data_IF_575533309909
#
_entry.id   IF_575533309909
#
_cell.length_a   1.000
_cell.length_b   1.000
_cell.length_c   1.000
_cell.angle_alpha   90.00
_cell.angle_beta   90.00
_cell.angle_gamma   90.00
#
_symmetry.space_group_name_H-M   'P 1'
#
loop_
_entity.id
_entity.type
_entity.pdbx_description
1 polymer ?
#
# COMPACT_ATOMS: atom_id res chain seq x y z
N UNK A 1 6.12 10.65 19.67
CA UNK A 1 4.80 10.99 19.25
C UNK A 1 4.80 9.81 17.95
N UNK A 2 4.55 8.38 18.26
CA UNK A 2 4.29 7.43 17.55
C UNK A 2 3.31 7.80 15.95
N UNK A 3 3.51 7.18 14.65
CA UNK A 3 3.22 7.37 13.23
C UNK A 3 1.82 6.26 13.81
N UNK A 4 1.14 7.19 12.94
CA UNK A 4 0.20 6.58 12.52
C UNK A 4 0.22 5.79 11.17
N UNK A 5 0.04 5.09 10.28
CA UNK A 5 -0.34 5.58 8.64
C UNK A 5 -1.22 5.86 8.44
N UNK A 6 -1.49 6.89 7.27
CA UNK A 6 -2.56 7.43 6.63
C UNK A 6 -3.12 7.13 5.42
N UNK A 7 -4.17 7.39 4.96
CA UNK A 7 -4.58 7.02 3.67
C UNK A 7 -3.54 7.67 2.35
N UNK A 8 -3.12 7.04 1.54
CA UNK A 8 -2.07 7.98 0.80
C UNK A 8 -0.72 7.44 0.90
N UNK A 9 -0.52 7.23 2.13
CA UNK A 9 1.10 7.19 2.31
C UNK A 9 1.63 5.77 1.92
N UNK A 10 2.97 6.03 1.52
CA UNK A 10 3.80 4.25 0.95
C UNK A 10 4.33 4.60 2.36
N UNK A 11 4.31 3.53 3.04
CA UNK A 11 5.12 2.99 3.83
C UNK A 11 5.53 1.44 3.68
N UNK A 12 7.10 1.37 4.72
CA UNK A 12 7.93 0.41 4.54
C UNK A 12 7.10 -0.55 5.78
N UNK A 13 6.98 -1.85 5.42
CA UNK A 13 6.37 -2.94 6.46
C UNK A 13 7.29 -3.92 6.14
N UNK A 14 7.08 -4.97 7.75
CA UNK A 14 8.15 -6.17 7.57
C UNK A 14 6.89 -7.03 6.50
N UNK A 15 7.41 -7.99 5.81
CA UNK A 15 6.50 -9.06 5.55
C UNK A 15 7.08 -10.53 5.86
N UNK A 16 7.88 -10.47 6.33
CA UNK A 16 8.22 -11.56 7.19
C UNK A 16 7.30 -12.33 8.53
N UNK A 17 7.19 -13.14 8.66
CA UNK A 17 7.79 -14.31 8.07
C UNK A 17 7.00 -15.02 6.81
N UNK A 18 7.84 -15.33 5.51
CA UNK A 18 7.24 -15.75 4.10
C UNK A 18 7.50 -17.33 4.16
N UNK A 19 5.79 -17.83 3.53
CA UNK A 19 6.44 -19.30 3.63
C UNK A 19 7.09 -19.33 1.99
N UNK A 20 7.52 -20.31 1.97
CA UNK A 20 8.10 -21.23 0.29
C UNK A 20 8.78 -19.71 -0.33
N UNK A 21 9.06 -19.53 -1.49
CA UNK A 21 9.95 -18.76 -1.72
C UNK A 21 9.32 -17.26 -1.72
N UNK A 22 8.29 -16.62 -0.92
CA UNK A 22 7.69 -15.37 -1.28
C UNK A 22 8.90 -14.85 -0.34
N UNK A 23 8.91 -13.53 -1.08
CA UNK A 23 9.75 -12.35 -0.81
C UNK A 23 9.58 -12.22 0.57
N UNK A 24 10.45 -12.20 1.55
CA UNK A 24 10.67 -11.26 2.88
C UNK A 24 11.32 -10.21 3.28
N UNK A 25 11.24 -9.50 4.34
CA UNK A 25 11.80 -8.26 4.47
C UNK A 25 10.75 -6.72 4.33
N UNK A 26 11.39 -5.84 4.35
CA UNK A 26 10.60 -4.73 4.35
C UNK A 26 10.17 -4.15 2.56
N UNK A 27 8.81 -4.24 2.67
CA UNK A 27 8.28 -4.04 0.87
C UNK A 27 7.35 -2.64 1.31
N UNK A 28 7.45 -2.05 0.58
CA UNK A 28 6.55 -0.90 0.33
C UNK A 28 4.70 -1.21 -0.28
N UNK A 29 4.21 -0.39 0.44
CA UNK A 29 2.60 -0.85 0.51
C UNK A 29 1.89 1.00 0.80
N UNK A 30 0.76 0.61 -0.40
CA UNK A 30 0.02 2.04 -0.08
C UNK A 30 -1.14 1.51 0.41
N UNK A 31 -1.50 2.71 1.67
CA UNK A 31 -2.25 2.60 2.66
C UNK A 31 -3.54 3.21 1.79
N UNK A 32 -4.57 2.68 2.40
CA UNK A 32 -5.95 3.02 1.45
C UNK A 32 -7.06 3.32 2.78
N UNK A 33 -6.69 2.95 3.98
CA UNK A 33 -7.48 3.23 5.14
C UNK A 33 -7.09 4.74 6.01
N UNK A 34 -7.65 5.22 6.59
CA UNK A 34 -7.44 6.65 7.00
C UNK A 34 -6.84 6.25 8.72
N UNK A 35 -6.12 7.08 9.17
CA UNK A 35 -5.56 7.08 10.28
C UNK A 35 -6.10 6.58 11.42
N UNK A 36 -7.39 7.54 11.32
CA UNK A 36 -8.87 7.15 12.34
C UNK A 36 -9.19 5.77 12.30
N UNK A 37 -9.18 5.25 11.36
CA UNK A 37 -9.44 3.84 11.23
C UNK A 37 -8.02 3.08 11.84
N UNK A 38 -6.98 3.47 11.06
CA UNK A 38 -5.73 2.83 11.66
C UNK A 38 -5.27 2.53 12.95
N UNK A 39 -5.19 3.85 13.62
CA UNK A 39 -4.46 3.72 15.08
C UNK A 39 -5.64 3.35 15.66
N UNK A 40 -7.32 3.49 15.57
CA UNK A 40 -8.02 2.47 16.56
C UNK A 40 -8.35 1.29 16.56
N UNK A 41 -7.95 0.87 15.59
CA UNK A 41 -8.01 -0.95 15.12
C UNK A 41 -6.79 -1.51 15.44
N UNK A 42 -5.69 -0.95 14.75
CA UNK A 42 -4.40 -1.54 15.23
C UNK A 42 -4.25 -2.29 13.06
N UNK A 43 -5.17 -2.27 12.41
CA UNK A 43 -4.97 -2.68 11.27
C UNK A 43 -5.01 -1.40 9.96
N UNK A 44 -4.33 -1.58 8.93
CA UNK A 44 -4.06 -0.69 8.04
C UNK A 44 -5.02 -1.44 6.77
N UNK A 45 -6.26 -1.11 5.77
CA UNK A 45 -5.93 -1.54 4.78
C UNK A 45 -5.13 -1.07 3.66
N UNK A 46 -4.13 -1.98 2.29
CA UNK A 46 -3.28 -1.68 2.06
C UNK A 46 -3.32 -2.15 0.57
N UNK A 47 -2.26 -1.94 -0.46
CA UNK A 47 -2.39 -2.70 -1.51
C UNK A 47 -0.50 -2.37 -1.75
N UNK A 48 0.07 -3.53 -2.56
CA UNK A 48 1.70 -3.98 -2.54
C UNK A 48 1.76 -2.76 -3.60
N UNK A 49 3.09 -2.33 -3.55
CA UNK A 49 3.90 -1.61 -4.62
C UNK A 49 5.33 -2.56 -5.08
N UNK A 50 5.05 -2.81 -6.27
CA UNK A 50 6.45 -3.56 -6.94
C UNK A 50 6.84 -2.58 -7.96
N UNK A 51 8.44 -2.35 -8.59
CA UNK A 51 9.10 -2.29 -9.22
C UNK A 51 8.66 -2.56 -10.78
N UNK A 52 7.95 -4.22 -10.55
CA UNK A 52 8.23 -4.81 -11.91
C UNK A 52 6.62 -4.56 -12.57
N UNK A 53 6.62 -3.73 -13.16
CA UNK A 53 5.41 -3.26 -13.79
C UNK A 53 5.39 -4.44 -15.29
N UNK A 54 3.70 -4.96 -15.50
CA UNK A 54 3.46 -6.16 -16.01
C UNK A 54 2.47 -5.38 -16.92
N UNK A 55 1.86 -4.09 -17.19
CA UNK A 55 0.96 -3.73 -17.64
C UNK A 55 -0.45 -4.70 -17.63
N UNK A 56 -0.83 -4.92 -16.56
CA UNK A 56 -2.13 -5.25 -15.65
C UNK A 56 -2.86 -3.72 -15.90
N UNK A 57 -4.62 -3.97 -16.16
CA UNK A 57 -5.22 -3.50 -16.02
C UNK A 57 -5.32 -2.92 -14.88
N UNK A 58 -5.45 -3.60 -13.46
CA UNK A 58 -5.32 -3.06 -12.50
C UNK A 58 -3.88 -2.27 -11.49
N UNK A 59 -3.16 -2.56 -12.12
CA UNK A 59 -1.61 -1.24 -12.44
C UNK A 59 -1.91 0.28 -12.24
N UNK A 60 -1.37 0.78 -11.17
CA UNK A 60 -1.28 2.13 -10.96
C UNK A 60 0.01 2.54 -10.79
N UNK A 61 0.62 3.37 -11.92
CA UNK A 61 1.67 3.48 -12.19
C UNK A 61 2.19 4.93 -11.39
N UNK A 62 3.48 4.73 -10.35
CA UNK A 62 3.44 6.07 -9.89
C UNK A 62 4.38 6.51 -10.88
N UNK A 63 4.07 8.35 -10.63
CA UNK A 63 5.00 8.84 -11.74
C UNK A 63 5.63 10.10 -10.66
N UNK A 64 6.59 11.04 -10.90
CA UNK A 64 7.01 11.89 -10.83
C UNK A 64 7.06 12.31 -9.09
N UNK A 65 7.71 10.71 -8.66
CA UNK A 65 7.88 10.88 -7.12
C UNK A 65 9.11 10.37 -6.72
N UNK A 66 9.83 11.44 -6.08
CA UNK A 66 11.28 11.16 -5.65
C UNK A 66 11.43 10.22 -4.91
N UNK A 67 10.50 9.52 -4.21
CA UNK A 67 10.82 8.98 -2.76
C UNK A 67 10.02 7.61 -2.77
N UNK A 68 9.07 7.60 -4.22
CA UNK A 68 8.67 6.18 -4.56
C UNK A 68 8.85 6.31 -6.09
N UNK A 69 9.07 4.56 -6.45
CA UNK A 69 8.83 4.15 -7.74
C UNK A 69 8.17 2.70 -7.70
N UNK A 70 7.44 2.48 -9.39
CA UNK A 70 7.05 1.14 -9.42
C UNK A 70 5.57 1.39 -9.83
N UNK A 71 4.83 0.58 -9.62
CA UNK A 71 3.49 0.31 -9.85
C UNK A 71 2.56 -0.40 -8.49
N UNK A 72 1.33 0.46 -8.33
CA UNK A 72 0.21 -0.11 -7.35
C UNK A 72 -0.56 -1.36 -7.82
N UNK A 73 -0.23 -2.49 -7.13
CA UNK A 73 -1.77 -3.58 -7.70
C UNK A 73 -2.76 -2.94 -7.11
N UNK A 74 -3.55 -2.69 -7.39
CA UNK A 74 -4.91 -2.31 -6.65
C UNK A 74 -5.83 -3.30 -6.37
N UNK A 75 -5.72 -4.10 -7.27
CA UNK A 75 -6.26 -5.99 -6.95
C UNK A 75 -5.98 -6.75 -5.79
N UNK A 76 -4.58 -6.04 -5.02
CA UNK A 76 -4.62 -7.01 -4.26
C UNK A 76 -4.17 -6.65 -2.59
N UNK A 77 -5.73 -6.10 -2.66
CA UNK A 77 -5.50 -5.37 -1.22
C UNK A 77 -5.37 -6.87 0.02
N UNK A 78 -4.98 -5.99 1.21
CA UNK A 78 -4.72 -6.87 2.16
C UNK A 78 -4.88 -5.82 3.76
N UNK A 79 -4.88 -6.53 4.83
CA UNK A 79 -5.03 -5.56 5.96
C UNK A 79 -4.12 -6.44 6.63
N UNK A 80 -3.19 -5.52 7.50
CA UNK A 80 -2.33 -5.92 8.16
C UNK A 80 -2.26 -5.59 9.19
N UNK A 81 -1.33 -5.23 10.22
CA UNK A 81 -1.08 -5.28 11.60
C UNK A 81 0.08 -4.00 11.23
N UNK A 82 0.13 -2.82 11.09
CA UNK A 82 0.97 -2.32 10.60
C UNK A 82 2.18 -1.68 12.21
N UNK A 83 1.53 -2.24 12.97
CA UNK A 83 2.46 -1.93 14.35
C UNK A 83 3.48 -3.08 14.18
N UNK A 84 2.76 -4.55 14.41
CA UNK A 84 3.63 -5.49 14.86
C UNK A 84 4.83 -5.38 13.25
N UNK A 85 4.25 -5.33 12.19
CA UNK A 85 5.08 -5.20 11.09
C UNK A 85 5.93 -4.00 10.37
N UNK A 86 6.10 -2.82 11.91
CA UNK A 86 7.37 -2.29 11.94
C UNK A 86 6.90 -1.29 10.98
N UNK A 87 5.76 -0.33 10.43
CA UNK A 87 5.37 0.39 9.39
C UNK A 87 6.52 2.27 9.66
N UNK A 88 6.58 1.93 8.67
CA UNK A 88 7.48 3.29 8.67
C UNK A 88 6.75 4.26 7.39
N UNK A 89 6.77 5.45 7.52
CA UNK A 89 6.39 6.23 6.49
C UNK A 89 7.60 6.00 5.12
N UNK A 90 7.48 6.31 4.10
CA UNK A 90 8.23 5.94 2.98
C UNK A 90 8.21 7.53 2.41
N UNK A 91 6.58 7.65 1.83
CA UNK A 91 6.10 8.56 1.39
C UNK A 91 4.57 8.84 1.08
N UNK A 92 4.69 9.54 0.28
CA UNK A 92 3.01 9.42 -0.19
C UNK A 92 2.96 9.21 -1.93
N UNK A 93 1.60 9.04 -2.11
CA UNK A 93 1.52 8.80 -3.40
C UNK A 93 0.33 10.43 -3.67
N UNK A 94 0.42 10.73 -5.05
CA UNK A 94 -0.32 11.41 -5.51
C UNK A 94 -2.03 11.23 -5.33
N UNK A 95 -2.83 12.29 -5.10
CA UNK A 95 -4.02 12.59 -5.03
C UNK A 95 -4.82 11.96 -6.06
N UNK A 96 -3.90 12.17 -7.46
CA UNK A 96 -4.69 11.26 -8.93
C UNK A 96 -4.20 9.82 -8.65
N UNK A 97 -2.76 9.49 -7.93
CA UNK A 97 -3.07 8.27 -8.07
C UNK A 97 -3.69 7.58 -7.36
N UNK A 98 -4.05 8.08 -5.99
CA UNK A 98 -4.61 7.30 -4.56
C UNK A 98 -6.10 7.34 -5.25
N UNK A 99 -6.73 8.41 -6.45
CA UNK A 99 -8.07 8.22 -6.70
C UNK A 99 -7.93 7.27 -7.45
N UNK A 100 -7.34 6.64 -8.58
CA UNK A 100 -7.08 5.76 -9.62
C UNK A 100 -7.26 4.69 -9.36
N UNK A 101 -6.05 4.40 -7.62
CA UNK A 101 -5.89 3.14 -7.11
C UNK A 101 -7.54 2.77 -6.82
N UNK A 102 -8.21 3.71 -5.77
CA UNK A 102 -9.68 3.74 -5.33
C UNK A 102 -10.61 3.65 -5.84
N UNK A 103 -10.21 4.03 -7.06
CA UNK A 103 -11.42 3.73 -8.23
C UNK A 103 -11.71 2.35 -9.09
N UNK A 104 -9.83 1.61 -9.58
CA UNK A 104 -9.86 0.47 -9.91
C UNK A 104 -10.24 -0.57 -8.40
N UNK A 105 -9.94 -0.39 -7.46
CA UNK A 105 -10.64 -1.61 -6.53
C UNK A 105 -11.71 -1.14 -6.22
N UNK A 106 -12.65 0.03 -6.22
CA UNK A 106 -14.15 -0.16 -7.03
C UNK A 106 -14.94 -0.51 -7.39
N UNK A 107 -14.22 -1.26 -8.85
CA UNK A 107 -14.63 -1.55 -10.13
C UNK A 107 -14.78 -3.02 -9.91
N UNK A 108 -14.05 -3.48 -8.81
CA UNK A 108 -13.22 -4.50 -8.75
C UNK A 108 -15.10 -5.14 -7.39
N UNK A 109 -15.22 -4.69 -6.49
CA UNK A 109 -15.88 -4.73 -5.16
C UNK A 109 -17.04 -4.23 -5.32
N UNK A 110 -17.47 -3.75 -6.45
CA UNK A 110 -19.02 -2.98 -6.75
C UNK A 110 -19.52 -3.65 -8.43
N UNK A 111 -18.87 -4.80 -8.30
CA UNK A 111 -19.43 -5.52 -9.67
C UNK A 111 -20.85 -5.65 -9.98
#
# INVERSE_FOLDING_TARGET
MSYVPDRGDVVWINLSPQRGHEQAGFRPVLVLSPAAYNGKVGLMICCPITTQAKGYPFEVLIQNNPKVSGVIHADQVKSLDWKVRGAKKKGQVSKDELSETLSKLKAIIYF
#
